data_IF_915153674428
#
_entry.id   IF_915153674428
#
_cell.length_a   1.000
_cell.length_b   1.000
_cell.length_c   1.000
_cell.angle_alpha   90.00
_cell.angle_beta   90.00
_cell.angle_gamma   90.00
#
_symmetry.space_group_name_H-M   'P 1'
#
loop_
_entity.id
_entity.type
_entity.pdbx_description
1 polymer ?
#
# COMPACT_ATOMS: atom_id res chain seq x y z
N UNK A 1 -36.92 -60.90 44.27
CA UNK A 1 -35.65 -60.19 44.09
C UNK A 1 -36.03 -58.68 43.87
N UNK A 2 -36.53 -57.65 44.94
CA UNK A 2 -37.40 -56.85 44.90
C UNK A 2 -36.22 -55.04 44.43
N UNK A 3 -37.16 -54.26 44.47
CA UNK A 3 -36.83 -53.27 43.28
C UNK A 3 -36.65 -51.74 44.03
N UNK A 4 -35.87 -52.01 44.95
CA UNK A 4 -35.18 -51.12 45.92
C UNK A 4 -34.03 -50.98 46.46
N UNK A 5 -33.06 -50.84 45.40
CA UNK A 5 -31.48 -50.53 45.64
C UNK A 5 -31.28 -49.53 44.69
N UNK A 6 -32.07 -48.44 44.13
CA UNK A 6 -31.55 -47.81 43.13
C UNK A 6 -32.13 -46.41 42.99
N UNK A 7 -31.88 -46.25 44.62
CA UNK A 7 -32.31 -44.47 45.11
C UNK A 7 -32.05 -44.41 46.50
N UNK A 8 -30.39 -44.94 46.74
CA UNK A 8 -29.26 -44.39 47.60
C UNK A 8 -29.21 -42.90 47.25
N UNK A 9 -29.84 -42.22 47.50
CA UNK A 9 -29.33 -40.50 47.47
C UNK A 9 -28.34 -40.20 48.93
N UNK A 10 -27.03 -40.84 48.93
CA UNK A 10 -25.97 -40.06 49.79
C UNK A 10 -25.46 -38.61 49.16
N UNK A 11 -26.25 -37.81 50.27
CA UNK A 11 -25.33 -36.65 50.81
C UNK A 11 -24.79 -35.62 49.39
N UNK A 12 -26.02 -35.14 48.36
CA UNK A 12 -26.16 -33.83 48.28
C UNK A 12 -25.57 -32.55 49.36
N UNK A 13 -24.60 -32.50 49.47
CA UNK A 13 -23.59 -31.26 50.08
C UNK A 13 -23.75 -30.00 49.44
N UNK A 14 -24.63 -29.09 49.94
CA UNK A 14 -24.89 -28.10 48.85
C UNK A 14 -24.08 -27.22 48.06
N UNK A 15 -24.10 -27.58 46.82
CA UNK A 15 -23.32 -26.28 45.85
C UNK A 15 -23.41 -24.58 46.65
N UNK A 16 -22.15 -24.79 46.41
CA UNK A 16 -21.92 -22.81 46.72
C UNK A 16 -22.97 -22.20 45.82
N UNK A 17 -23.70 -21.50 46.08
CA UNK A 17 -24.70 -20.40 45.80
C UNK A 17 -23.63 -19.65 44.88
N UNK A 18 -24.06 -19.09 43.37
CA UNK A 18 -23.72 -18.44 42.29
C UNK A 18 -23.55 -17.52 43.09
N UNK A 19 -22.57 -16.68 43.21
CA UNK A 19 -21.84 -15.44 43.73
C UNK A 19 -22.04 -14.48 42.36
N UNK A 20 -22.91 -13.28 42.34
CA UNK A 20 -22.63 -12.15 41.79
C UNK A 20 -21.66 -11.52 41.46
N UNK A 21 -20.54 -11.63 42.58
CA UNK A 21 -19.30 -10.65 42.45
C UNK A 21 -18.13 -11.62 41.43
N UNK A 22 -18.31 -12.80 41.35
CA UNK A 22 -17.28 -13.29 40.10
C UNK A 22 -17.86 -12.69 38.88
N UNK A 23 -19.03 -12.88 38.63
CA UNK A 23 -19.95 -12.25 37.00
C UNK A 23 -19.13 -10.61 37.24
N UNK A 24 -18.90 -9.70 38.15
CA UNK A 24 -18.38 -8.71 37.80
C UNK A 24 -16.88 -8.36 37.63
N UNK A 25 -16.23 -9.65 38.67
CA UNK A 25 -14.34 -9.36 38.53
C UNK A 25 -14.34 -9.96 37.31
N UNK A 26 -15.32 -11.00 36.23
CA UNK A 26 -14.64 -11.80 35.31
C UNK A 26 -15.10 -11.03 33.88
N UNK A 27 -16.16 -9.78 34.18
CA UNK A 27 -16.47 -8.90 33.34
C UNK A 27 -15.89 -7.73 33.36
N UNK A 28 -14.86 -7.53 34.23
CA UNK A 28 -13.90 -6.28 34.31
C UNK A 28 -12.76 -6.86 33.94
N UNK A 29 -12.10 -7.99 33.77
CA UNK A 29 -10.70 -8.80 33.22
C UNK A 29 -11.19 -8.81 31.69
N UNK A 30 -12.46 -8.97 31.80
CA UNK A 30 -12.92 -9.34 30.15
C UNK A 30 -13.04 -7.44 29.37
N UNK A 31 -13.37 -6.90 29.90
CA UNK A 31 -12.96 -5.36 29.45
C UNK A 31 -12.01 -4.96 29.54
N UNK A 32 -10.55 -5.14 30.50
CA UNK A 32 -9.62 -4.54 30.84
C UNK A 32 -9.11 -5.18 29.37
N UNK A 33 -8.39 -6.19 29.04
CA UNK A 33 -8.12 -7.31 28.04
C UNK A 33 -8.51 -7.09 26.63
N UNK A 34 -10.31 -6.25 26.81
CA UNK A 34 -10.89 -5.81 25.43
C UNK A 34 -10.01 -4.64 25.07
N UNK A 35 -9.61 -3.57 25.97
CA UNK A 35 -9.53 -2.54 26.35
C UNK A 35 -7.92 -1.87 25.44
N UNK A 36 -7.23 -2.90 26.55
CA UNK A 36 -5.74 -2.98 25.82
C UNK A 36 -5.47 -3.65 24.32
N UNK A 37 -6.16 -4.99 24.28
CA UNK A 37 -6.42 -4.97 22.90
C UNK A 37 -6.70 -4.29 21.55
N UNK A 38 -7.74 -3.42 21.95
CA UNK A 38 -8.31 -1.83 21.16
C UNK A 38 -7.84 -1.12 21.47
N UNK A 39 -6.52 -0.79 22.63
CA UNK A 39 -4.97 -0.05 22.68
C UNK A 39 -4.16 -0.33 21.86
N UNK A 40 -3.67 -1.61 21.06
CA UNK A 40 -2.86 -2.14 20.25
C UNK A 40 -3.45 -1.73 18.76
N UNK A 41 -4.43 -2.05 18.54
CA UNK A 41 -5.28 -1.82 16.83
C UNK A 41 -5.01 -0.18 17.18
N UNK A 42 -5.16 1.04 17.92
CA UNK A 42 -5.63 1.97 17.59
C UNK A 42 -3.79 2.53 17.44
N UNK A 43 -3.23 1.69 18.45
CA UNK A 43 -1.61 2.62 18.12
C UNK A 43 -1.13 1.97 16.70
N UNK A 44 -1.32 0.62 16.44
CA UNK A 44 -0.54 0.47 14.89
C UNK A 44 -1.60 1.50 13.75
N UNK A 45 -2.57 1.26 13.74
CA UNK A 45 -3.50 2.65 12.91
C UNK A 45 -2.94 3.74 13.23
N UNK A 46 -2.46 4.58 14.69
CA UNK A 46 -1.91 5.70 14.73
C UNK A 46 -0.78 6.03 14.50
N UNK A 47 -0.03 4.78 14.54
CA UNK A 47 1.65 5.15 13.48
C UNK A 47 1.61 5.02 11.97
N UNK A 48 0.41 4.20 11.41
CA UNK A 48 0.73 4.45 10.19
C UNK A 48 -0.20 6.13 9.54
N UNK A 49 -0.84 6.29 10.57
CA UNK A 49 -1.56 7.59 10.53
C UNK A 49 -0.74 8.59 10.52
N UNK A 50 -0.04 8.13 11.67
CA UNK A 50 1.69 9.07 11.94
C UNK A 50 2.71 9.45 10.55
N UNK A 51 2.70 8.01 10.33
CA UNK A 51 3.65 7.80 9.34
C UNK A 51 3.34 8.60 8.00
N UNK A 52 1.82 8.45 7.78
CA UNK A 52 1.00 9.29 6.40
C UNK A 52 1.22 11.04 7.05
N UNK A 53 1.24 11.24 7.99
CA UNK A 53 1.29 12.88 8.53
C UNK A 53 2.77 13.53 8.11
N UNK A 54 3.58 12.74 8.08
CA UNK A 54 5.46 12.98 8.24
C UNK A 54 5.77 12.84 7.17
N UNK A 55 5.40 14.06 6.14
CA UNK A 55 5.64 14.37 4.99
C UNK A 55 5.25 15.48 4.22
N UNK A 56 5.66 16.63 4.22
CA UNK A 56 5.80 18.22 3.27
C UNK A 56 4.69 18.55 3.24
N UNK A 57 4.88 19.94 3.77
CA UNK A 57 3.45 21.04 3.70
C UNK A 57 4.18 22.43 3.04
N UNK A 58 4.08 20.70 1.60
CA UNK A 58 4.77 21.74 0.17
C UNK A 58 3.61 21.95 -0.70
N UNK A 59 3.78 22.93 -1.33
CA UNK A 59 2.76 23.74 -2.45
C UNK A 59 2.40 22.45 -3.46
N UNK A 60 3.45 21.34 -3.56
CA UNK A 60 3.63 20.26 -4.76
C UNK A 60 2.61 19.10 -4.21
N UNK A 61 1.78 19.16 -3.14
CA UNK A 61 1.00 18.07 -2.48
C UNK A 61 -0.43 18.59 -3.51
N UNK A 62 -0.28 19.50 -3.60
CA UNK A 62 -2.01 20.08 -4.37
C UNK A 62 -1.90 19.91 -5.68
N UNK A 63 -0.44 19.25 -6.49
CA UNK A 63 -0.72 19.03 -7.95
C UNK A 63 -1.20 18.06 -8.04
N UNK A 64 -1.77 17.02 -9.07
CA UNK A 64 -2.27 16.05 -9.10
C UNK A 64 -1.50 15.07 -9.50
N UNK A 65 -1.88 13.92 -8.74
CA UNK A 65 -1.06 13.04 -9.15
C UNK A 65 -0.78 12.21 -10.54
N UNK A 66 -2.07 12.27 -11.28
CA UNK A 66 -1.51 11.76 -13.00
C UNK A 66 0.08 12.81 -13.63
N UNK A 67 -0.16 13.92 -13.18
CA UNK A 67 1.24 15.09 -13.54
C UNK A 67 2.32 14.43 -12.97
N UNK A 68 2.42 14.37 -11.59
CA UNK A 68 4.03 13.71 -10.79
C UNK A 68 3.97 12.50 -11.69
N UNK A 69 2.97 11.42 -12.04
CA UNK A 69 3.26 10.01 -12.61
C UNK A 69 4.01 10.18 -14.39
N UNK A 70 3.33 11.03 -14.86
CA UNK A 70 3.81 11.63 -16.26
C UNK A 70 5.10 11.92 -16.09
N UNK A 71 5.23 13.36 -15.01
CA UNK A 71 6.38 14.13 -15.18
C UNK A 71 7.62 12.82 -14.89
N UNK A 72 7.48 11.63 -13.48
CA UNK A 72 7.96 10.68 -13.67
C UNK A 72 8.80 9.41 -14.74
N UNK A 73 7.93 9.27 -15.54
CA UNK A 73 8.44 8.77 -16.82
C UNK A 73 8.72 9.45 -18.13
N UNK A 74 8.62 10.67 -18.05
CA UNK A 74 8.95 11.57 -18.81
C UNK A 74 10.20 11.53 -18.48
N UNK A 75 10.76 12.15 -17.19
CA UNK A 75 12.26 12.22 -16.42
C UNK A 75 12.79 10.47 -16.62
N UNK A 76 11.99 9.96 -16.80
CA UNK A 76 13.19 8.64 -16.52
C UNK A 76 13.07 8.26 -18.19
N UNK A 77 12.55 8.84 -18.79
CA UNK A 77 12.70 8.61 -20.49
C UNK A 77 14.11 9.28 -20.88
N UNK A 78 13.72 10.50 -20.50
CA UNK A 78 14.79 11.59 -21.11
C UNK A 78 16.34 11.06 -20.47
N UNK A 79 16.42 11.21 -18.97
CA UNK A 79 17.26 10.18 -18.76
C UNK A 79 18.06 9.31 -19.15
N UNK A 80 17.52 8.23 -19.74
CA UNK A 80 17.84 7.59 -20.82
C UNK A 80 18.22 8.00 -22.22
N UNK A 81 18.08 8.80 -22.66
CA UNK A 81 18.16 9.39 -23.53
C UNK A 81 19.46 10.59 -24.15
N UNK A 82 19.88 10.91 -22.60
CA UNK A 82 21.02 11.51 -22.15
C UNK A 82 22.20 10.87 -22.07
N UNK A 83 23.35 10.29 -23.12
CA UNK A 83 24.62 9.78 -23.40
C UNK A 83 25.78 11.18 -22.54
N UNK A 84 25.58 12.35 -21.70
CA UNK A 84 26.72 13.16 -21.16
C UNK A 84 26.63 13.39 -19.76
N UNK A 85 27.70 13.33 -19.13
CA UNK A 85 27.86 13.91 -17.71
C UNK A 85 27.12 15.26 -17.47
N UNK A 86 27.25 16.28 -18.52
CA UNK A 86 26.31 17.57 -18.29
C UNK A 86 25.30 17.24 -17.81
N UNK A 87 24.64 16.49 -19.26
CA UNK A 87 23.01 16.45 -18.83
C UNK A 87 22.79 15.68 -17.65
N UNK A 88 23.89 14.48 -17.15
CA UNK A 88 23.18 13.98 -15.97
C UNK A 88 23.00 15.34 -14.86
N UNK A 89 24.28 15.77 -14.87
CA UNK A 89 24.16 17.33 -13.96
C UNK A 89 23.27 17.94 -13.84
N UNK A 90 22.21 18.44 -15.30
CA UNK A 90 21.25 19.04 -15.38
C UNK A 90 19.99 18.36 -14.57
N UNK A 91 19.77 16.82 -14.91
CA UNK A 91 18.83 16.37 -14.26
C UNK A 91 19.11 16.13 -12.99
N UNK A 92 20.40 15.87 -11.71
CA UNK A 92 20.52 15.96 -10.94
C UNK A 92 20.29 17.73 -10.14
N UNK A 93 20.43 18.63 -11.01
CA UNK A 93 19.82 19.77 -10.18
C UNK A 93 18.16 20.23 -10.17
N UNK A 94 17.64 19.87 -11.71
CA UNK A 94 16.22 19.73 -11.79
C UNK A 94 15.49 18.35 -10.66
N UNK A 95 15.94 17.40 -10.52
CA UNK A 95 15.38 16.85 -9.43
C UNK A 95 15.99 17.23 -8.28
N UNK A 96 16.80 18.07 -7.88
CA UNK A 96 16.95 18.51 -6.31
C UNK A 96 15.87 20.03 -6.30
N UNK A 97 15.58 20.33 -7.58
CA UNK A 97 14.68 21.55 -7.67
C UNK A 97 13.25 21.15 -6.94
N UNK A 98 13.16 20.17 -7.55
CA UNK A 98 11.92 19.50 -6.86
C UNK A 98 11.67 18.90 -5.46
N UNK A 99 12.91 18.38 -4.97
CA UNK A 99 12.76 17.66 -4.05
C UNK A 99 12.93 19.33 -2.85
N UNK A 100 13.67 20.59 -3.14
CA UNK A 100 13.54 21.52 -2.30
C UNK A 100 12.46 22.32 -2.43
N UNK A 101 11.56 22.48 -3.49
CA UNK A 101 10.27 23.00 -3.40
C UNK A 101 8.98 21.83 -2.98
N UNK A 102 9.29 20.65 -2.74
CA UNK A 102 8.50 19.41 -2.63
C UNK A 102 8.75 19.41 -0.82
N UNK A 103 9.84 20.38 -0.61
CA UNK A 103 10.09 20.32 0.89
C UNK A 103 10.28 18.80 1.87
N UNK A 104 10.85 17.95 1.15
CA UNK A 104 11.34 16.40 1.53
C UNK A 104 13.03 16.69 1.87
N UNK A 105 13.47 16.24 3.24
CA UNK A 105 14.30 15.87 3.43
C UNK A 105 15.45 15.18 2.97
N UNK A 106 16.44 15.58 2.43
CA UNK A 106 17.51 14.73 1.61
C UNK A 106 18.16 13.36 2.41
N UNK A 107 17.81 14.18 3.55
CA UNK A 107 18.19 12.57 4.64
C UNK A 107 17.39 11.84 4.56
N UNK A 108 15.89 12.01 4.62
CA UNK A 108 15.37 11.05 4.17
C UNK A 108 15.54 9.77 2.85
N UNK A 109 15.79 10.83 1.88
CA UNK A 109 15.84 9.96 0.52
C UNK A 109 17.23 9.01 0.70
N UNK A 110 18.03 9.31 1.10
CA UNK A 110 19.05 9.23 1.66
C UNK A 110 19.12 7.50 2.18
N UNK A 111 18.39 7.47 3.40
CA UNK A 111 17.81 6.44 4.18
C UNK A 111 16.76 5.62 3.49
N UNK A 112 15.78 5.88 2.69
CA UNK A 112 14.63 5.14 1.71
C UNK A 112 15.65 4.49 0.71
N UNK A 113 16.60 5.36 0.37
CA UNK A 113 17.37 4.76 -0.91
C UNK A 113 18.67 3.85 -0.38
N UNK A 114 18.49 3.38 1.04
CA UNK A 114 19.65 2.68 1.64
C UNK A 114 20.11 1.02 0.92
N UNK A 115 18.92 0.72 0.49
CA UNK A 115 19.37 -1.03 0.10
C UNK A 115 19.67 -0.04 -1.45
N UNK A 116 19.52 0.66 -1.92
CA UNK A 116 20.07 0.57 -3.64
C UNK A 116 21.23 0.97 -3.83
N UNK A 117 22.02 1.68 -2.52
CA UNK A 117 23.47 1.99 -2.60
C UNK A 117 24.64 0.99 -3.19
N UNK A 118 24.89 -0.63 -2.51
CA UNK A 118 25.23 -1.91 -2.91
C UNK A 118 25.20 -2.14 -4.41
N UNK A 119 23.79 -2.19 -4.61
CA UNK A 119 23.46 -2.48 -5.92
C UNK A 119 23.85 -1.42 -7.13
N UNK A 120 24.15 -0.18 -7.09
CA UNK A 120 25.27 1.38 -7.80
C UNK A 120 26.29 1.04 -7.64
N UNK A 121 26.94 0.77 -6.21
CA UNK A 121 28.06 0.29 -6.35
C UNK A 121 28.72 -0.90 -6.68
N UNK A 122 27.95 -2.04 -6.55
CA UNK A 122 28.27 -2.98 -7.39
C UNK A 122 28.40 -2.55 -8.98
N UNK A 123 27.32 -1.83 -9.06
CA UNK A 123 27.38 -2.03 -11.17
C UNK A 123 28.40 -0.73 -11.29
N UNK A 124 28.92 0.51 -10.62
CA UNK A 124 29.89 0.93 -10.93
C UNK A 124 31.31 0.54 -10.86
N UNK A 125 31.40 0.08 -10.04
CA UNK A 125 32.76 -0.96 -10.25
C UNK A 125 32.90 -2.17 -11.22
N UNK A 126 31.63 -2.86 -11.76
CA UNK A 126 31.70 -3.79 -13.18
C UNK A 126 31.90 -2.88 -14.13
N UNK A 127 30.94 -1.38 -14.48
CA UNK A 127 31.07 -0.87 -15.67
C UNK A 127 32.22 0.41 -15.68
N UNK A 128 32.87 0.65 -14.08
CA UNK A 128 34.55 0.94 -14.60
C UNK A 128 35.57 0.39 -15.08
N UNK A 129 35.15 -1.27 -14.58
CA UNK A 129 36.27 -2.44 -15.34
C UNK A 129 35.58 -2.43 -16.89
N UNK A 130 34.69 -2.66 -17.36
CA UNK A 130 34.16 -3.23 -18.71
C UNK A 130 34.47 -1.76 -19.86
N UNK A 131 33.77 -0.64 -19.36
CA UNK A 131 33.66 0.46 -20.51
C UNK A 131 34.20 1.54 -20.00
N UNK A 132 35.14 1.40 -18.43
CA UNK A 132 35.45 2.59 -18.46
C UNK A 132 35.27 3.72 -17.34
N UNK A 133 35.90 4.65 -17.04
CA UNK A 133 35.43 4.98 -15.82
C UNK A 133 34.45 6.38 -15.98
N UNK A 134 34.67 7.06 -17.30
CA UNK A 134 33.40 8.10 -17.53
C UNK A 134 32.26 7.48 -17.50
N UNK A 135 32.28 6.29 -18.27
CA UNK A 135 30.71 5.65 -18.77
C UNK A 135 30.23 5.24 -17.34
N UNK A 136 31.45 4.30 -16.28
CA UNK A 136 30.75 3.96 -15.40
C UNK A 136 29.94 4.69 -13.86
N UNK A 137 30.78 5.55 -13.95
CA UNK A 137 29.91 7.32 -13.26
C UNK A 137 28.69 7.56 -13.72
N UNK A 138 28.38 7.44 -14.99
CA UNK A 138 27.57 8.03 -15.72
C UNK A 138 26.40 7.23 -16.02
N UNK A 139 26.58 5.46 -15.77
CA UNK A 139 25.46 4.52 -15.44
C UNK A 139 25.16 4.80 -13.82
N UNK A 140 25.78 4.42 -13.02
CA UNK A 140 25.92 4.66 -11.37
C UNK A 140 24.62 5.78 -11.20
N UNK A 141 25.00 7.39 -11.74
CA UNK A 141 24.69 8.40 -11.40
C UNK A 141 22.85 7.98 -12.03
N UNK A 142 22.82 7.33 -12.99
CA UNK A 142 21.57 7.59 -14.02
C UNK A 142 20.39 6.84 -12.86
N UNK A 143 21.21 5.28 -12.37
CA UNK A 143 20.60 4.35 -11.67
C UNK A 143 20.65 5.25 -10.00
N UNK A 144 20.99 6.12 -9.41
CA UNK A 144 20.97 6.86 -8.72
C UNK A 144 19.54 7.62 -8.80
N UNK A 145 19.24 8.24 -9.58
CA UNK A 145 18.68 9.31 -9.96
C UNK A 145 17.33 9.03 -10.51
N UNK A 146 16.76 7.44 -10.74
CA UNK A 146 16.18 6.73 -11.23
C UNK A 146 15.65 6.53 -10.13
N UNK A 147 16.37 6.09 -9.00
CA UNK A 147 15.69 5.56 -7.86
C UNK A 147 15.36 6.89 -6.72
N UNK A 148 16.38 8.14 -6.74
CA UNK A 148 16.14 8.63 -6.21
C UNK A 148 14.55 9.59 -6.45
N UNK A 149 14.17 9.60 -7.62
CA UNK A 149 12.89 10.53 -8.34
C UNK A 149 11.49 9.41 -8.22
N UNK A 150 11.95 8.01 -8.07
CA UNK A 150 10.60 7.26 -7.51
C UNK A 150 10.44 7.14 -6.30
N UNK A 151 11.51 7.62 -5.08
CA UNK A 151 11.56 7.33 -3.69
C UNK A 151 10.63 8.95 -3.71
N UNK A 152 11.32 10.18 -4.30
CA UNK A 152 10.59 11.39 -3.93
C UNK A 152 8.74 11.18 -4.65
N UNK A 153 8.47 10.83 -5.54
CA UNK A 153 7.13 10.35 -5.79
C UNK A 153 6.35 9.79 -4.92
N UNK A 154 7.13 8.58 -4.33
CA UNK A 154 6.64 8.16 -3.34
C UNK A 154 6.63 9.27 -2.20
N UNK A 155 7.30 9.82 -1.77
CA UNK A 155 7.32 11.00 -0.66
C UNK A 155 6.61 12.21 -0.90
N UNK A 156 5.69 12.34 -1.81
CA UNK A 156 5.25 13.25 -2.32
C UNK A 156 3.88 12.90 -2.86
N UNK A 157 3.76 11.67 -2.53
CA UNK A 157 2.04 11.52 -3.38
C UNK A 157 1.44 10.22 -2.26
N UNK A 158 0.26 10.40 -1.62
CA UNK A 158 -0.36 9.36 -1.16
C UNK A 158 -0.97 7.78 -2.13
N UNK A 159 -0.17 6.37 -1.52
CA UNK A 159 -0.59 5.25 -2.28
C UNK A 159 -2.02 5.49 -2.93
N UNK A 160 -3.06 5.74 -2.07
CA UNK A 160 -4.42 5.81 -2.21
C UNK A 160 -4.37 7.01 -3.62
N UNK A 161 -3.72 8.32 -3.76
CA UNK A 161 -3.68 9.16 -4.58
C UNK A 161 -3.16 8.29 -6.23
N UNK A 162 -2.35 7.78 -5.92
CA UNK A 162 -1.14 7.48 -7.02
C UNK A 162 -1.83 6.10 -7.83
N UNK A 163 -2.68 5.26 -7.10
CA UNK A 163 -3.91 4.31 -7.51
C UNK A 163 -4.76 4.67 -8.08
N UNK A 164 -5.43 5.55 -7.90
CA UNK A 164 -6.66 6.36 -8.78
C UNK A 164 -6.02 7.32 -9.78
N UNK A 165 -4.90 7.99 -9.78
CA UNK A 165 -3.70 8.03 -10.46
C UNK A 165 -3.81 7.78 -11.80
N UNK A 166 -3.29 6.74 -11.78
CA UNK A 166 -3.35 5.05 -12.66
C UNK A 166 -4.48 4.60 -13.39
N UNK A 167 -5.10 4.57 -12.58
CA UNK A 167 -6.20 3.79 -12.90
C UNK A 167 -7.06 5.15 -14.04
N UNK A 168 -6.66 6.87 -14.21
CA UNK A 168 -6.75 7.50 -14.91
C UNK A 168 -6.50 7.67 -15.80
N UNK A 169 -5.00 7.46 -16.05
CA UNK A 169 -4.04 7.49 -16.88
C UNK A 169 -4.29 5.62 -17.97
N UNK A 170 -5.01 5.29 -17.26
CA UNK A 170 -5.24 3.58 -18.44
C UNK A 170 -6.79 4.35 -18.59
N UNK A 171 -7.60 5.15 -18.59
CA UNK A 171 -8.66 5.49 -19.01
C UNK A 171 -8.52 5.86 -20.53
N UNK A 172 -8.08 5.80 -21.34
CA UNK A 172 -7.97 6.67 -22.40
C UNK A 172 -7.85 5.17 -23.68
N UNK A 173 -7.28 4.41 -23.30
CA UNK A 173 -6.98 2.88 -23.34
C UNK A 173 -8.43 2.30 -23.41
N UNK A 174 -9.26 2.81 -23.29
CA UNK A 174 -10.69 2.17 -23.80
C UNK A 174 -11.24 2.39 -24.69
N UNK A 175 -10.73 4.25 -25.80
CA UNK A 175 -10.54 4.07 -27.06
C UNK A 175 -10.05 2.93 -28.19
N UNK A 176 -9.00 2.21 -27.41
CA UNK A 176 -8.53 0.92 -28.41
C UNK A 176 -9.63 -0.30 -28.37
N UNK A 177 -10.69 -0.46 -27.58
CA UNK A 177 -11.35 -1.29 -27.53
C UNK A 177 -11.16 -2.29 -26.59
N UNK A 178 -10.74 -1.93 -25.32
CA UNK A 178 -10.28 -2.33 -24.50
C UNK A 178 -11.40 -1.98 -22.98
N UNK A 179 -12.44 -3.25 -22.83
CA UNK A 179 -13.06 -3.18 -21.32
C UNK A 179 -12.85 -2.14 -20.88
N UNK A 180 -12.25 -1.20 -20.71
CA UNK A 180 -11.90 -0.52 -19.44
C UNK A 180 -12.44 0.43 -18.33
N UNK A 181 -13.91 0.30 -18.93
CA UNK A 181 -14.87 0.35 -17.93
C UNK A 181 -14.79 -0.41 -16.55
N UNK A 182 -15.36 -1.82 -17.10
CA UNK A 182 -15.23 -2.65 -16.15
C UNK A 182 -13.85 -2.86 -15.68
N UNK A 183 -12.65 -2.92 -16.08
CA UNK A 183 -11.29 -2.70 -15.40
C UNK A 183 -10.82 -1.75 -14.17
N UNK A 184 -11.84 -0.42 -14.25
CA UNK A 184 -11.32 0.84 -14.13
C UNK A 184 -12.75 0.46 -12.10
N UNK A 185 -13.04 -0.31 -12.80
CA UNK A 185 -14.28 -0.53 -11.64
C UNK A 185 -14.14 -1.40 -10.65
N UNK A 186 -13.76 -2.68 -11.33
CA UNK A 186 -13.05 -3.77 -10.80
C UNK A 186 -11.60 -3.49 -9.62
N UNK A 187 -10.79 -2.64 -10.43
CA UNK A 187 -9.40 -2.20 -9.49
C UNK A 187 -10.07 -1.25 -8.31
N UNK A 188 -11.32 -0.25 -8.27
CA UNK A 188 -11.33 0.70 -7.85
C UNK A 188 -12.35 -0.27 -6.21
N UNK A 189 -12.74 -1.29 -6.76
CA UNK A 189 -13.60 -2.33 -5.33
C UNK A 189 -12.48 -3.33 -4.95
N UNK A 190 -11.44 -3.32 -5.53
CA UNK A 190 -10.15 -4.14 -5.01
C UNK A 190 -9.47 -3.35 -4.50
N UNK A 191 -9.33 -1.90 -4.57
CA UNK A 191 -8.63 -0.72 -3.88
C UNK A 191 -9.19 -0.76 -2.24
N UNK A 192 -10.25 -0.54 -2.44
CA UNK A 192 -11.45 -0.50 -1.53
C UNK A 192 -11.28 -1.97 -0.58
N UNK A 193 -11.45 -3.01 -1.03
CA UNK A 193 -11.21 -4.04 -0.59
C UNK A 193 -9.65 -4.87 0.29
N UNK A 194 -8.94 -4.22 -0.42
CA UNK A 194 -7.68 -4.18 0.19
C UNK A 194 -7.16 -3.58 2.03
N UNK A 195 -7.49 -2.60 2.20
CA UNK A 195 -7.34 -2.09 4.08
C UNK A 195 -8.36 -3.52 4.24
N UNK A 196 -9.63 -3.78 3.88
CA UNK A 196 -10.83 -4.66 4.91
C UNK A 196 -10.45 -5.90 4.71
N UNK A 197 -9.32 -6.46 3.72
CA UNK A 197 -8.92 -7.86 3.64
C UNK A 197 -7.73 -8.32 4.56
N UNK A 198 -7.15 -6.81 4.49
CA UNK A 198 -5.83 -6.78 5.53
C UNK A 198 -6.19 -6.93 7.01
N UNK A 199 -7.30 -6.04 7.44
CA UNK A 199 -8.15 -6.41 8.75
C UNK A 199 -8.92 -7.81 9.16
N UNK A 200 -9.60 -7.81 8.10
CA UNK A 200 -10.25 -10.09 8.24
C UNK A 200 -8.38 -10.93 8.39
N UNK A 201 -7.52 -10.73 7.60
CA UNK A 201 -6.32 -11.41 7.32
C UNK A 201 -5.71 -11.16 8.88
N UNK A 202 -5.91 -10.14 9.78
CA UNK A 202 -5.15 -10.21 11.23
C UNK A 202 -5.96 -10.52 12.31
N UNK A 203 -7.55 -10.74 12.15
CA UNK A 203 -8.50 -11.57 13.05
C UNK A 203 -8.67 -12.82 13.13
N UNK A 204 -8.47 -13.06 11.72
CA UNK A 204 -7.93 -14.83 11.14
C UNK A 204 -7.20 -15.47 12.07
N UNK A 205 -6.17 -13.98 12.02
CA UNK A 205 -4.36 -14.70 12.30
C UNK A 205 -4.65 -14.73 13.32
N UNK A 206 -5.12 -14.01 14.46
CA UNK A 206 -5.12 -13.82 15.78
C UNK A 206 -5.92 -15.19 16.23
N UNK A 207 -6.94 -15.36 15.95
CA UNK A 207 -7.98 -16.28 16.16
C UNK A 207 -7.51 -17.81 16.13
N UNK A 208 -6.59 -18.01 14.68
CA UNK A 208 -5.87 -19.07 14.48
C UNK A 208 -4.94 -19.25 15.90
N UNK A 209 -3.96 -18.10 15.98
CA UNK A 209 -2.92 -18.21 16.91
C UNK A 209 -3.39 -18.54 18.60
N UNK A 210 -4.86 -18.33 18.64
CA UNK A 210 -5.46 -18.60 19.82
C UNK A 210 -5.64 -20.18 20.04
N UNK A 211 -6.11 -20.83 18.58
CA UNK A 211 -6.49 -22.03 18.16
C UNK A 211 -4.45 -23.16 18.17
N UNK A 212 -3.61 -22.12 18.82
CA UNK A 212 -2.50 -22.96 18.41
C UNK A 212 -2.12 -23.33 17.44
N UNK A 213 -1.88 -22.19 16.28
CA UNK A 213 -1.03 -21.97 15.48
C UNK A 213 0.06 -21.33 15.29
N UNK A 214 0.86 -21.84 15.52
CA UNK A 214 2.46 -21.40 15.30
C UNK A 214 2.86 -20.63 14.29
N UNK A 215 2.91 -19.40 14.01
CA UNK A 215 2.95 -18.68 13.10
C UNK A 215 5.04 -17.95 13.33
N UNK A 216 5.05 -18.12 14.78
CA UNK A 216 6.80 -17.18 14.39
C UNK A 216 7.54 -18.42 15.26
N UNK A 217 7.45 -19.26 16.23
CA UNK A 217 8.27 -19.88 16.53
C UNK A 217 8.47 -21.77 16.19
N UNK A 218 8.13 -21.94 14.79
CA UNK A 218 8.20 -22.68 14.03
C UNK A 218 9.13 -23.02 12.71
N UNK A 219 9.34 -24.23 12.40
CA UNK A 219 10.28 -24.84 11.68
C UNK A 219 9.53 -24.30 10.48
N UNK A 220 10.23 -24.01 8.89
CA UNK A 220 9.96 -23.52 7.74
C UNK A 220 8.27 -24.50 7.50
N UNK A 221 8.57 -25.61 7.25
CA UNK A 221 7.70 -26.76 6.83
C UNK A 221 6.31 -26.70 7.99
N UNK A 222 6.31 -26.51 9.43
CA UNK A 222 5.25 -26.42 10.03
C UNK A 222 4.78 -24.59 10.00
N UNK A 223 5.09 -23.48 9.30
CA UNK A 223 5.11 -22.45 9.08
C UNK A 223 4.08 -22.69 8.01
N UNK A 224 4.83 -23.21 6.72
CA UNK A 224 3.79 -23.29 5.90
C UNK A 224 2.54 -23.91 5.95
N UNK A 225 2.47 -25.31 6.64
CA UNK A 225 1.18 -25.98 7.12
C UNK A 225 0.33 -24.90 7.85
N UNK A 226 0.84 -23.66 8.89
CA UNK A 226 -0.04 -22.75 9.45
C UNK A 226 -0.38 -21.75 8.39
N UNK A 227 0.23 -21.71 7.74
CA UNK A 227 -0.21 -20.75 6.37
C UNK A 227 -1.85 -21.37 5.77
N UNK A 228 -1.42 -22.36 5.62
CA UNK A 228 -2.31 -23.29 4.72
C UNK A 228 -3.67 -23.32 5.49
N UNK A 229 -3.91 -23.42 7.13
CA UNK A 229 -5.02 -23.31 7.63
C UNK A 229 -5.62 -22.30 7.59
N UNK A 230 -4.96 -20.83 7.83
CA UNK A 230 -5.17 -19.66 7.41
C UNK A 230 -5.97 -19.28 6.09
N UNK A 231 -5.33 -19.72 5.06
CA UNK A 231 -5.72 -19.70 3.68
C UNK A 231 -7.01 -19.39 3.80
N UNK A 232 -8.01 -21.11 4.19
CA UNK A 232 -9.26 -21.68 3.70
C UNK A 232 -10.17 -20.86 4.33
N UNK A 233 -9.40 -19.72 6.00
CA UNK A 233 -11.09 -18.68 6.27
C UNK A 233 -10.95 -17.66 5.35
N UNK A 234 -9.83 -17.34 5.14
CA UNK A 234 -9.49 -16.35 4.11
C UNK A 234 -10.26 -16.18 3.17
N UNK A 235 -10.45 -17.18 2.35
CA UNK A 235 -11.16 -17.56 0.88
C UNK A 235 -12.36 -17.40 1.05
N UNK A 236 -12.87 -18.22 1.98
CA UNK A 236 -14.17 -18.53 2.13
C UNK A 236 -14.84 -16.99 2.48
N UNK A 237 -14.31 -16.26 3.28
CA UNK A 237 -14.29 -14.72 3.85
C UNK A 237 -14.64 -14.42 2.85
N UNK A 238 -13.49 -14.09 1.39
CA UNK A 238 -13.27 -13.45 0.59
C UNK A 238 -14.73 -13.94 -0.75
N UNK A 239 -15.17 -14.85 -0.46
CA UNK A 239 -15.90 -15.07 -1.88
C UNK A 239 -17.35 -14.66 -1.64
N UNK A 240 -17.85 -15.16 0.05
CA UNK A 240 -19.19 -14.58 0.55
C UNK A 240 -18.79 -12.96 0.65
N UNK A 241 -18.09 -12.39 1.03
CA UNK A 241 -17.99 -11.19 0.71
C UNK A 241 -18.46 -10.63 -0.79
N UNK A 242 -17.59 -10.95 -1.97
CA UNK A 242 -17.75 -10.76 -3.04
C UNK A 242 -19.13 -11.46 -3.14
N UNK A 243 -19.84 -12.04 -3.31
CA UNK A 243 -21.76 -12.63 -3.48
C UNK A 243 -21.96 -11.38 -3.13
N UNK A 244 -22.31 -10.65 -1.24
CA UNK A 244 -22.85 -9.91 -0.95
C UNK A 244 -22.83 -8.88 -1.50
N UNK A 245 -21.60 -8.77 -2.05
CA UNK A 245 -21.21 -7.21 -2.91
C UNK A 245 -21.89 -7.67 -4.83
N UNK A 246 -21.89 -8.26 -5.00
CA UNK A 246 -22.76 -8.69 -6.18
C UNK A 246 -24.23 -8.40 -5.80
N UNK A 247 -24.57 -9.19 -4.93
CA UNK A 247 -26.12 -9.03 -5.15
C UNK A 247 -26.73 -7.55 -4.58
N UNK A 248 -25.14 -6.89 -3.93
CA UNK A 248 -26.15 -5.54 -3.12
C UNK A 248 -26.11 -4.51 -4.51
N UNK A 249 -25.36 -4.88 -5.31
CA UNK A 249 -24.95 -4.29 -6.77
C UNK A 249 -25.83 -4.13 -7.64
N UNK A 250 -26.42 -5.42 -7.82
CA UNK A 250 -28.15 -5.98 -8.64
C UNK A 250 -29.08 -5.14 -7.76
N UNK A 251 -29.23 -5.04 -6.72
CA UNK A 251 -30.04 -4.36 -5.86
C UNK A 251 -30.45 -3.04 -6.52
N UNK A 252 -29.11 -2.28 -6.90
CA UNK A 252 -29.04 -0.77 -6.87
C UNK A 252 -29.05 -1.05 -8.72
N UNK A 253 -29.29 -1.63 -9.55
CA UNK A 253 -29.16 -1.63 -10.89
C UNK A 253 -28.14 -1.15 -11.47
N UNK A 254 -26.91 -1.89 -10.56
CA UNK A 254 -25.50 -1.62 -11.73
C UNK A 254 -25.41 -2.17 -13.23
N UNK A 255 -25.31 -1.34 -14.04
CA UNK A 255 -25.01 -2.27 -15.32
C UNK A 255 -26.48 -2.13 -16.21
N UNK A 256 -27.47 -1.61 -15.79
CA UNK A 256 -29.14 -1.62 -16.15
C UNK A 256 -29.15 -0.54 -17.35
N UNK A 257 -27.66 0.67 -16.57
CA UNK A 257 -27.70 2.46 -17.61
C UNK A 257 -26.84 1.88 -18.22
N UNK A 258 -27.03 2.29 -19.89
CA UNK A 258 -25.17 2.15 -20.94
C UNK A 258 -24.57 2.96 -20.72
N UNK A 259 -24.50 4.01 -19.70
CA UNK A 259 -23.51 5.15 -19.37
C UNK A 259 -23.71 5.26 -17.79
N UNK A 260 -22.79 5.29 -17.20
CA UNK A 260 -22.69 5.08 -15.71
C UNK A 260 -22.37 7.11 -15.41
N UNK A 261 -23.14 8.20 -15.16
CA UNK A 261 -22.63 9.21 -14.15
C UNK A 261 -21.35 8.94 -13.29
N UNK A 262 -20.52 9.62 -13.63
CA UNK A 262 -19.12 9.72 -12.24
C UNK A 262 -19.50 10.96 -11.33
N UNK A 263 -20.08 10.69 -9.91
CA UNK A 263 -20.08 11.71 -9.16
C UNK A 263 -18.83 12.69 -8.75
N UNK A 264 -17.53 11.96 -9.37
CA UNK A 264 -16.12 12.47 -8.30
C UNK A 264 -15.62 12.72 -9.35
N UNK A 265 -16.13 13.72 -10.07
CA UNK A 265 -14.76 14.49 -10.99
C UNK A 265 -13.64 15.29 -10.39
N UNK A 266 -12.30 14.77 -10.07
CA UNK A 266 -11.47 15.51 -9.97
C UNK A 266 -11.15 15.72 -11.38
N UNK A 267 -11.58 16.84 -11.77
CA UNK A 267 -10.91 18.02 -12.82
C UNK A 267 -9.42 18.45 -12.87
N UNK A 268 -8.90 17.63 -13.72
CA UNK A 268 -7.36 18.03 -14.31
C UNK A 268 -7.39 20.02 -14.06
N UNK A 269 -7.10 20.69 -13.31
CA UNK A 269 -6.70 22.30 -13.11
C UNK A 269 -5.68 22.48 -14.28
N UNK A 270 -5.91 23.55 -15.24
CA UNK A 270 -5.46 23.65 -15.91
C UNK A 270 -4.04 24.46 -15.56
N UNK A 271 -3.94 24.22 -14.57
CA UNK A 271 -2.65 24.53 -13.23
C UNK A 271 -1.41 23.09 -13.31
N UNK A 272 -2.52 22.19 -13.47
CA UNK A 272 -1.71 20.73 -13.79
C UNK A 272 -1.24 20.55 -14.73
N UNK A 273 -1.89 20.76 -15.81
CA UNK A 273 -1.54 21.12 -17.34
C UNK A 273 -0.06 21.59 -17.08
N UNK A 274 -0.01 22.90 -17.16
CA UNK A 274 1.07 24.12 -17.21
C UNK A 274 2.15 23.05 -16.87
N UNK A 275 2.01 22.58 -15.08
CA UNK A 275 2.95 21.85 -14.50
C UNK A 275 3.77 20.88 -15.61
N UNK A 276 2.61 20.12 -15.95
CA UNK A 276 3.25 18.78 -16.92
C UNK A 276 3.95 19.09 -17.90
N UNK A 277 3.67 20.17 -18.32
CA UNK A 277 3.87 20.79 -19.54
C UNK A 277 5.24 21.52 -19.57
N UNK A 278 5.70 22.33 -18.86
CA UNK A 278 6.83 22.93 -18.23
C UNK A 278 7.79 21.92 -17.90
N UNK A 279 7.29 20.93 -17.05
CA UNK A 279 8.05 19.66 -16.73
C UNK A 279 9.18 18.98 -17.67
N UNK A 280 8.31 18.48 -18.60
CA UNK A 280 8.32 17.64 -19.82
C UNK A 280 9.14 18.64 -21.10
N UNK A 281 8.77 19.50 -20.92
CA UNK A 281 9.52 20.81 -21.40
C UNK A 281 11.15 20.85 -21.25
N UNK A 282 11.07 21.17 -19.58
CA UNK A 282 12.61 20.81 -18.96
C UNK A 282 13.24 19.58 -19.48
N UNK A 283 12.44 18.23 -19.11
CA UNK A 283 12.80 17.23 -19.08
C UNK A 283 13.47 16.79 -21.41
N UNK A 284 12.37 17.46 -21.96
CA UNK A 284 13.20 17.78 -22.92
C UNK A 284 14.27 18.33 -23.49
N UNK A 285 14.46 19.33 -23.29
CA UNK A 285 15.54 20.70 -23.13
C UNK A 285 16.32 19.78 -22.60
N UNK A 286 16.61 18.95 -21.37
CA UNK A 286 17.98 18.48 -21.48
C UNK A 286 18.47 17.28 -21.67
N UNK A 287 17.73 16.44 -22.32
CA UNK A 287 17.71 15.38 -22.95
C UNK A 287 18.80 15.80 -24.53
N UNK A 288 18.04 16.86 -25.00
CA UNK A 288 18.47 17.79 -26.16
C UNK A 288 20.19 18.00 -25.89
N UNK A 289 20.79 18.46 -24.69
CA UNK A 289 21.94 19.00 -24.29
C UNK A 289 22.91 17.94 -24.92
N UNK A 290 23.89 17.98 -26.55
CA UNK A 290 24.53 17.51 -26.69
C UNK A 290 25.99 17.23 -25.92
#
# INVERSE_FOLDING_TARGET
>A
MTVEALWDTGDMEKAPTYSAASEKGDACAARAGAAEHAGGARCSGGEARRAARIGAKGMLRAVDARAKIGLLVAYSVALFCTGNLLGLGVATALLAAVAFVGGVPVARLLREGAFAYPIVGFLLVYNVAASGWLAGIAVALRLLLLVWASLLLMALSTPAELSEGLRRLFSPLGRLGLPVRDFATSLSIALRFMPLLSEELRAVRAAQASRGAAFEDAGLVRRLRAYGGLMVPVLVGLFRRADRLAAAMEARCYGASGEPTSLVERRFSAGDGAVLLVGVAACVAFALVP
#
